data_IF_081566125374
#
_entry.id   IF_081566125374
#
_cell.length_a   1.000
_cell.length_b   1.000
_cell.length_c   1.000
_cell.angle_alpha   90.00
_cell.angle_beta   90.00
_cell.angle_gamma   90.00
#
_symmetry.space_group_name_H-M   'P 1'
#
loop_
_entity.id
_entity.type
_entity.pdbx_description
1 polymer ?
#
# COMPACT_ATOMS: atom_id res chain seq x y z
N UNK A 1 7.85 -32.88 6.61
CA UNK A 1 6.78 -33.41 5.59
C UNK A 1 5.91 -32.24 5.92
N UNK A 2 5.46 -31.78 5.07
CA UNK A 2 5.05 -29.91 5.02
C UNK A 2 3.66 -29.88 5.92
N UNK A 3 3.31 -29.62 6.99
CA UNK A 3 2.37 -29.36 7.82
C UNK A 3 1.47 -28.38 7.86
N UNK A 4 1.72 -27.79 6.89
CA UNK A 4 0.73 -26.65 6.62
C UNK A 4 -0.04 -26.94 5.14
N UNK A 5 -1.78 -26.59 4.86
CA UNK A 5 -2.08 -26.52 4.04
C UNK A 5 -3.15 -25.22 4.32
N UNK A 6 -3.68 -24.80 3.18
CA UNK A 6 -4.22 -23.62 3.17
C UNK A 6 -5.74 -24.67 3.97
N UNK A 7 -6.41 -23.63 4.59
CA UNK A 7 -7.66 -23.43 5.09
C UNK A 7 -8.33 -23.28 4.05
N UNK A 8 -9.54 -23.78 3.21
CA UNK A 8 -10.36 -23.03 2.81
C UNK A 8 -11.94 -23.15 3.25
N UNK A 9 -12.60 -22.01 3.14
CA UNK A 9 -13.72 -22.03 3.17
C UNK A 9 -14.54 -21.72 2.82
N UNK A 10 -15.84 -22.14 2.33
CA UNK A 10 -17.07 -21.99 0.98
C UNK A 10 -15.61 -22.11 -0.34
N UNK A 11 -14.29 -22.94 -0.33
CA UNK A 11 -13.56 -22.89 -1.57
C UNK A 11 -12.85 -21.13 -1.70
N UNK A 12 -12.48 -20.63 -1.11
CA UNK A 12 -12.05 -19.50 -0.91
C UNK A 12 -10.83 -19.46 0.81
N UNK A 13 -9.46 -19.52 0.12
CA UNK A 13 -8.31 -19.66 1.12
C UNK A 13 -8.98 -18.31 2.37
N UNK A 14 -9.39 -18.98 3.47
CA UNK A 14 -9.75 -18.25 4.65
C UNK A 14 -8.79 -18.22 5.67
N UNK A 15 -7.68 -19.01 5.78
CA UNK A 15 -6.49 -19.56 6.99
C UNK A 15 -5.55 -20.06 6.39
N UNK A 16 -4.36 -20.01 7.16
CA UNK A 16 -3.33 -21.49 7.35
C UNK A 16 -3.39 -22.33 8.35
N UNK A 17 -4.08 -23.80 8.41
CA UNK A 17 -3.76 -24.68 8.97
C UNK A 17 -2.49 -25.16 9.34
N UNK A 18 -2.30 -25.63 10.93
CA UNK A 18 -1.52 -25.74 12.08
C UNK A 18 -1.58 -26.75 12.62
N UNK A 19 -1.02 -28.09 12.59
CA UNK A 19 -1.22 -29.55 14.09
C UNK A 19 -0.80 -28.18 14.90
N UNK A 20 -1.28 -28.71 16.23
CA UNK A 20 -1.11 -28.87 17.77
C UNK A 20 0.41 -28.50 17.64
N UNK A 21 0.65 -29.84 17.79
CA UNK A 21 2.24 -29.84 18.09
C UNK A 21 3.17 -29.11 17.43
N UNK A 22 2.58 -28.21 16.45
CA UNK A 22 3.40 -27.49 15.04
C UNK A 22 3.06 -26.10 15.85
N UNK A 23 1.83 -25.59 16.49
CA UNK A 23 1.54 -24.97 17.19
C UNK A 23 2.30 -24.20 17.99
N UNK A 24 2.41 -25.17 19.13
CA UNK A 24 2.90 -24.55 20.41
C UNK A 24 4.62 -24.48 20.23
N UNK A 25 5.63 -24.70 18.63
CA UNK A 25 6.18 -24.71 18.74
C UNK A 25 6.41 -22.66 17.66
N UNK A 26 5.48 -22.41 18.01
CA UNK A 26 5.13 -20.66 17.16
C UNK A 26 6.16 -20.26 16.13
N UNK A 27 6.36 -21.21 15.25
CA UNK A 27 7.16 -21.00 13.89
C UNK A 27 7.17 -19.80 13.31
N UNK A 28 8.54 -18.89 13.13
CA UNK A 28 8.21 -17.46 12.65
C UNK A 28 7.52 -17.59 11.28
N UNK A 29 7.57 -18.35 10.17
CA UNK A 29 7.20 -18.37 9.04
C UNK A 29 5.76 -18.37 8.85
N UNK A 30 4.88 -18.45 10.00
CA UNK A 30 3.28 -18.48 10.52
C UNK A 30 2.93 -17.12 10.67
N UNK A 31 3.97 -16.07 11.52
CA UNK A 31 3.71 -14.86 12.24
C UNK A 31 2.94 -14.07 11.25
N UNK A 32 1.73 -13.37 12.08
CA UNK A 32 0.88 -12.40 11.01
C UNK A 32 -0.30 -13.64 10.46
N UNK A 33 0.03 -14.41 10.30
CA UNK A 33 -1.37 -15.11 9.59
C UNK A 33 -2.33 -15.96 10.49
N UNK A 34 -3.36 -15.64 10.13
CA UNK A 34 -4.84 -16.16 10.76
C UNK A 34 -4.23 -17.82 10.66
N UNK A 35 -4.34 -18.30 12.06
CA UNK A 35 -4.18 -19.87 12.02
C UNK A 35 -5.10 -20.42 12.70
N UNK A 36 -5.76 -21.98 11.54
CA UNK A 36 -6.75 -23.02 12.48
C UNK A 36 -5.74 -24.04 12.87
N UNK A 37 -6.21 -24.33 14.24
CA UNK A 37 -5.26 -25.50 14.90
C UNK A 37 -6.16 -26.91 14.26
N UNK A 38 -5.24 -27.49 13.65
CA UNK A 38 -5.65 -29.26 13.20
C UNK A 38 -5.12 -30.01 14.35
N UNK A 39 -5.75 -31.00 14.54
CA UNK A 39 -5.28 -32.35 15.23
C UNK A 39 -4.18 -32.91 14.54
N UNK A 40 -3.11 -33.51 15.09
CA UNK A 40 -1.88 -33.74 14.83
C UNK A 40 -1.95 -34.68 13.63
N UNK A 41 -2.69 -34.94 13.71
CA UNK A 41 -3.39 -36.65 12.52
C UNK A 41 -3.79 -36.10 11.35
N UNK A 42 -4.08 -34.67 11.48
CA UNK A 42 -4.73 -34.10 9.84
C UNK A 42 -5.70 -34.26 9.37
N UNK A 43 -6.62 -35.00 10.56
CA UNK A 43 -7.91 -35.40 10.29
C UNK A 43 -9.57 -34.57 10.54
N UNK A 44 -8.92 -33.11 11.02
CA UNK A 44 -9.71 -32.43 10.91
C UNK A 44 -9.52 -31.19 11.78
N UNK A 45 -9.91 -30.10 12.40
CA UNK A 45 -10.15 -29.41 13.21
C UNK A 45 -10.04 -29.72 14.73
N UNK A 46 -8.98 -29.41 15.45
CA UNK A 46 -8.57 -29.47 16.81
C UNK A 46 -9.62 -29.55 17.81
N UNK A 47 -9.74 -30.72 19.04
CA UNK A 47 -10.63 -30.86 19.41
C UNK A 47 -10.10 -29.74 20.93
N UNK A 48 -9.90 -28.94 20.78
CA UNK A 48 -9.58 -27.90 21.51
C UNK A 48 -10.15 -27.08 21.77
N UNK A 49 -10.36 -25.91 23.30
CA UNK A 49 -11.93 -24.99 23.59
C UNK A 49 -11.01 -23.65 22.02
N UNK A 50 -10.18 -23.78 21.54
CA UNK A 50 -9.85 -22.50 20.79
C UNK A 50 -8.98 -22.68 19.96
N UNK A 51 -10.12 -22.77 18.77
CA UNK A 51 -9.57 -23.35 16.96
C UNK A 51 -8.55 -21.92 16.36
N UNK A 52 -9.28 -20.97 16.26
CA UNK A 52 -8.61 -19.79 15.48
C UNK A 52 -7.56 -19.39 17.14
N UNK A 53 -6.29 -19.28 15.56
CA UNK A 53 -5.14 -18.01 16.76
C UNK A 53 -4.50 -17.57 15.45
N UNK A 54 -3.44 -16.09 16.25
CA UNK A 54 -2.66 -15.74 15.79
C UNK A 54 -1.54 -15.34 16.71
N UNK A 55 -0.22 -15.32 15.89
CA UNK A 55 0.52 -15.83 16.52
C UNK A 55 1.44 -13.70 16.05
N UNK A 56 1.75 -13.04 17.25
CA UNK A 56 2.33 -11.67 16.65
C UNK A 56 3.61 -11.18 15.83
N UNK A 57 4.01 -10.40 14.93
CA UNK A 57 4.96 -10.58 13.85
C UNK A 57 6.04 -9.72 14.38
N UNK A 58 6.12 -9.08 15.58
CA UNK A 58 7.28 -8.40 16.45
C UNK A 58 7.57 -9.16 17.74
N UNK A 59 6.83 -9.66 18.10
CA UNK A 59 6.46 -10.65 19.43
C UNK A 59 6.66 -11.62 19.84
N UNK A 60 5.97 -12.48 19.20
CA UNK A 60 6.02 -13.79 19.08
C UNK A 60 4.69 -14.40 19.73
N UNK A 61 4.04 -13.35 20.59
CA UNK A 61 2.78 -13.72 21.50
C UNK A 61 1.79 -14.52 20.34
N UNK A 62 1.21 -15.61 21.35
CA UNK A 62 0.54 -16.61 20.64
C UNK A 62 -0.72 -15.83 21.24
N UNK A 63 -1.89 -15.72 20.82
CA UNK A 63 -3.47 -15.27 20.63
C UNK A 63 -4.22 -16.01 20.17
N UNK A 64 -5.51 -16.33 21.50
CA UNK A 64 -6.46 -17.86 21.19
C UNK A 64 -7.58 -16.42 20.66
N UNK A 65 -7.89 -16.68 19.27
CA UNK A 65 -9.30 -15.76 19.27
C UNK A 65 -10.49 -16.39 19.01
N UNK A 66 -10.42 -17.35 19.25
CA UNK A 66 -11.88 -17.79 19.91
C UNK A 66 -12.55 -17.22 21.81
N UNK A 67 -11.61 -16.85 21.43
CA UNK A 67 -11.64 -16.39 23.19
C UNK A 67 -12.94 -14.83 23.43
N UNK A 68 -12.64 -14.33 22.31
CA UNK A 68 -13.59 -12.86 21.57
C UNK A 68 -14.13 -13.31 20.89
N UNK A 69 -15.24 -14.52 20.33
CA UNK A 69 -16.11 -15.16 20.19
C UNK A 69 -16.50 -16.13 20.65
N UNK A 70 -17.47 -15.15 22.05
CA UNK A 70 -18.33 -16.18 23.06
C UNK A 70 -19.31 -17.02 22.53
N UNK A 71 -19.17 -18.09 22.70
CA UNK A 71 -19.40 -19.65 22.70
C UNK A 71 -19.94 -20.09 24.10
N UNK A 72 -21.39 -20.56 24.05
CA UNK A 72 -22.56 -20.96 23.45
C UNK A 72 -23.58 -20.29 22.67
N UNK A 73 -23.87 -18.93 22.98
CA UNK A 73 -24.85 -18.40 22.94
C UNK A 73 -25.01 -17.00 22.63
N UNK A 74 -24.65 -16.80 21.42
CA UNK A 74 -24.30 -15.31 20.56
C UNK A 74 -26.13 -15.48 20.57
N UNK A 75 -26.48 -14.29 21.40
CA UNK A 75 -27.46 -12.89 20.34
C UNK A 75 -26.81 -13.04 19.50
N UNK A 76 -26.85 -12.70 18.34
CA UNK A 76 -26.01 -12.15 17.25
C UNK A 76 -26.31 -10.66 17.01
N UNK A 77 -26.82 -10.24 17.89
CA UNK A 77 -27.01 -8.64 18.26
C UNK A 77 -26.12 -8.11 19.40
N UNK A 78 -25.28 -8.88 20.21
CA UNK A 78 -24.85 -8.13 21.31
C UNK A 78 -23.22 -8.60 21.39
N UNK A 79 -23.00 -9.91 20.88
CA UNK A 79 -21.36 -9.88 20.65
C UNK A 79 -21.00 -10.50 19.48
N UNK A 80 -21.00 -9.53 19.06
CA UNK A 80 -20.56 -9.10 17.32
C UNK A 80 -19.24 -9.10 16.36
N UNK A 81 -18.67 -9.69 17.25
CA UNK A 81 -17.12 -9.88 16.09
C UNK A 81 -16.45 -8.59 16.30
N UNK A 82 -16.67 -7.71 17.01
CA UNK A 82 -16.22 -6.13 17.52
C UNK A 82 -15.36 -6.80 18.53
N UNK A 83 -15.57 -7.20 19.60
CA UNK A 83 -14.30 -7.16 20.15
C UNK A 83 -13.40 -7.77 19.77
N UNK A 84 -13.43 -9.10 18.70
CA UNK A 84 -12.41 -9.65 18.07
C UNK A 84 -11.62 -8.49 16.94
N UNK A 85 -12.48 -7.85 16.48
CA UNK A 85 -11.99 -6.55 15.39
C UNK A 85 -11.13 -5.23 16.60
N UNK A 86 -11.92 -5.27 17.59
CA UNK A 86 -10.85 -4.33 18.67
C UNK A 86 -10.17 -4.55 18.93
N UNK A 87 -9.57 -6.24 19.22
CA UNK A 87 -8.51 -6.92 19.75
C UNK A 87 -7.51 -6.93 18.48
N UNK A 88 -7.97 -7.56 17.70
CA UNK A 88 -7.61 -7.63 15.94
C UNK A 88 -6.67 -6.29 15.86
N UNK A 89 -7.61 -4.56 15.76
CA UNK A 89 -6.80 -3.54 15.43
C UNK A 89 -5.56 -3.00 16.65
N UNK A 90 -5.80 -3.57 18.34
CA UNK A 90 -5.25 -3.35 19.22
C UNK A 90 -3.52 -3.82 19.11
N UNK A 91 -4.15 -5.22 18.24
CA UNK A 91 -2.48 -5.65 17.56
C UNK A 91 -1.81 -6.18 16.83
N UNK A 92 -2.59 -4.60 15.66
CA UNK A 92 -2.16 -4.60 14.33
C UNK A 92 -1.25 -3.67 14.04
N UNK A 93 -0.08 -4.10 14.09
CA UNK A 93 1.55 -3.09 13.80
C UNK A 93 1.33 -2.92 12.11
N UNK A 94 1.67 -1.65 12.46
CA UNK A 94 1.87 -1.10 10.87
C UNK A 94 3.49 -1.59 10.12
N UNK A 95 3.66 -2.12 8.86
CA UNK A 95 4.75 -2.64 8.32
C UNK A 95 4.76 -2.33 6.79
N UNK A 96 5.62 -1.36 7.01
CA UNK A 96 6.29 -0.64 5.78
C UNK A 96 6.29 -1.45 4.49
N UNK A 97 6.32 -0.89 3.46
CA UNK A 97 6.56 -1.79 2.40
C UNK A 97 8.02 -2.28 1.82
N UNK A 98 8.87 -1.20 2.74
CA UNK A 98 10.49 -1.38 2.71
C UNK A 98 10.40 -2.73 4.16
N UNK A 99 10.27 -2.76 5.25
CA UNK A 99 10.08 -3.29 5.96
C UNK A 99 9.71 -5.01 4.92
N UNK A 100 8.25 -5.29 4.72
CA UNK A 100 8.04 -6.02 4.17
C UNK A 100 8.86 -6.56 3.02
N UNK A 101 9.58 -6.04 2.13
CA UNK A 101 10.54 -6.60 1.13
C UNK A 101 11.88 -6.57 1.99
N UNK A 102 12.47 -6.26 3.25
CA UNK A 102 13.41 -6.73 3.76
C UNK A 102 13.16 -8.53 4.24
N UNK A 103 11.63 -8.73 4.36
CA UNK A 103 11.50 -10.13 5.39
C UNK A 103 12.05 -11.34 4.17
N UNK A 104 11.84 -11.43 3.42
CA UNK A 104 12.57 -12.17 2.33
C UNK A 104 12.70 -12.57 0.89
N UNK A 105 13.62 -12.72 0.17
CA UNK A 105 14.15 -12.59 -1.08
C UNK A 105 13.91 -13.70 -2.11
N UNK A 106 12.33 -13.83 -2.25
CA UNK A 106 12.35 -14.56 -2.86
C UNK A 106 11.56 -14.43 -4.75
N UNK A 107 11.30 -12.83 -4.44
CA UNK A 107 10.41 -12.67 -6.18
C UNK A 107 9.21 -12.93 -5.98
N UNK A 108 8.92 -12.39 -6.83
CA UNK A 108 7.07 -11.87 -7.53
C UNK A 108 6.59 -13.37 -7.79
N UNK A 109 7.08 -14.60 -7.80
CA UNK A 109 6.89 -15.80 -8.44
C UNK A 109 6.97 -17.02 -7.17
N UNK A 110 6.66 -16.01 -6.07
CA UNK A 110 6.66 -17.11 -4.57
C UNK A 110 4.88 -16.99 -4.41
N UNK A 111 4.61 -17.91 -3.59
CA UNK A 111 3.38 -18.08 -3.84
C UNK A 111 2.70 -17.48 -2.94
N UNK A 112 3.62 -17.28 -1.61
CA UNK A 112 3.02 -16.35 -0.25
C UNK A 112 2.94 -14.94 -0.96
N UNK A 113 3.72 -14.29 -1.91
CA UNK A 113 3.69 -13.34 -1.96
C UNK A 113 2.63 -12.70 -3.42
N UNK A 114 1.72 -14.16 -3.85
CA UNK A 114 1.08 -13.92 -5.31
C UNK A 114 -0.84 -14.11 -3.89
N UNK A 115 -0.59 -14.70 -2.64
CA UNK A 115 -1.50 -14.99 -1.73
C UNK A 115 -1.79 -14.29 -1.25
N UNK A 116 -0.41 -13.18 -0.93
CA UNK A 116 -0.82 -12.13 -0.02
C UNK A 116 -1.05 -10.22 -1.00
N UNK A 117 -0.74 -10.34 -2.53
CA UNK A 117 -1.35 -9.78 -3.16
C UNK A 117 -2.89 -10.12 -3.93
N UNK A 118 -3.06 -11.01 -4.06
CA UNK A 118 -4.53 -11.47 -4.56
C UNK A 118 -5.48 -11.34 -2.69
N UNK A 119 -5.11 -11.60 -1.32
CA UNK A 119 -5.92 -11.08 -0.59
C UNK A 119 -5.68 -9.18 0.06
N UNK A 120 -4.49 -8.83 -0.89
CA UNK A 120 -4.76 -7.43 -0.79
C UNK A 120 -5.83 -6.84 -1.79
N UNK A 121 -5.74 -7.47 -2.87
CA UNK A 121 -6.56 -7.37 -4.50
C UNK A 121 -8.18 -7.75 -3.96
N UNK A 122 -8.64 -8.27 -3.21
CA UNK A 122 -9.69 -9.10 -2.69
C UNK A 122 -10.07 -8.68 -1.49
N UNK A 123 -9.57 -7.82 -0.76
CA UNK A 123 -9.82 -7.18 0.72
C UNK A 123 -9.97 -8.53 2.25
N UNK A 124 -9.33 -9.74 1.69
CA UNK A 124 -9.49 -10.72 2.55
C UNK A 124 -8.70 -10.45 3.51
N UNK A 125 -8.69 -10.35 4.54
CA UNK A 125 -8.16 -10.18 6.29
C UNK A 125 -7.14 -11.46 6.02
N UNK A 126 -5.76 -10.84 5.91
CA UNK A 126 -4.33 -11.09 6.24
C UNK A 126 -4.32 -10.97 7.44
N UNK A 127 -4.16 -11.29 8.67
CA UNK A 127 -3.88 -10.71 9.51
C UNK A 127 -2.62 -9.75 10.32
N UNK A 128 -3.31 -8.38 9.28
CA UNK A 128 -2.65 -6.76 9.28
C UNK A 128 -3.15 -6.47 9.60
N UNK A 129 -3.65 -5.28 10.46
CA UNK A 129 -4.59 -4.39 10.31
C UNK A 129 -3.98 -3.34 9.49
N UNK A 130 -4.85 -3.00 8.66
CA UNK A 130 -4.74 -1.62 8.32
C UNK A 130 -6.42 -0.28 8.67
N UNK A 131 -6.06 0.47 9.08
CA UNK A 131 -7.31 1.30 9.75
C UNK A 131 -7.64 2.00 8.29
N UNK A 132 -8.85 1.93 7.35
CA UNK A 132 -9.70 2.99 7.02
C UNK A 132 -11.16 2.76 8.66
N UNK A 133 -10.99 4.08 8.81
CA UNK A 133 -11.91 4.28 9.82
C UNK A 133 -13.57 4.03 8.87
N UNK A 134 -13.74 3.08 9.19
CA UNK A 134 -15.32 2.54 8.89
C UNK A 134 -16.88 3.05 8.71
N UNK A 135 -17.24 1.89 7.86
CA UNK A 135 -18.49 1.64 7.84
C UNK A 135 -19.71 0.50 8.93
N UNK A 136 -20.55 1.06 9.15
CA UNK A 136 -21.25 2.14 10.06
C UNK A 136 -21.82 1.17 11.39
N UNK A 137 -21.71 2.19 12.34
CA UNK A 137 -22.72 2.80 13.11
C UNK A 137 -22.16 3.96 14.00
N UNK A 138 -22.40 5.07 13.34
CA UNK A 138 -22.37 6.50 13.83
C UNK A 138 -20.59 7.58 13.76
N UNK A 139 -20.68 8.34 13.70
CA UNK A 139 -21.06 9.90 12.66
C UNK A 139 -20.52 9.77 10.90
N UNK A 140 -21.50 10.22 10.49
CA UNK A 140 -20.65 10.49 8.77
C UNK A 140 -18.89 11.00 8.78
N UNK A 141 -18.62 10.35 8.24
CA UNK A 141 -16.65 10.40 7.76
C UNK A 141 -16.85 11.43 6.81
N UNK A 142 -16.39 12.73 7.06
CA UNK A 142 -15.83 13.75 6.09
C UNK A 142 -14.55 13.32 4.95
N UNK A 143 -14.83 13.45 3.56
CA UNK A 143 -14.88 12.96 2.40
C UNK A 143 -13.28 13.35 2.16
N UNK A 144 -12.56 13.93 3.18
CA UNK A 144 -10.88 14.91 2.91
C UNK A 144 -10.20 13.53 3.92
N UNK A 145 -10.31 12.56 5.06
CA UNK A 145 -9.71 11.78 5.33
C UNK A 145 -8.78 10.63 4.21
N UNK A 146 -9.53 9.78 3.25
CA UNK A 146 -8.77 9.14 2.44
C UNK A 146 -8.39 9.55 1.36
N UNK A 147 -8.71 11.28 0.98
CA UNK A 147 -8.12 12.05 0.14
C UNK A 147 -6.85 12.28 0.77
N UNK A 148 -6.24 12.31 1.60
CA UNK A 148 -5.55 12.39 2.19
C UNK A 148 -3.98 11.70 2.20
N UNK A 149 -4.50 10.11 2.47
CA UNK A 149 -3.48 8.93 2.07
C UNK A 149 -3.06 8.54 0.98
N UNK A 150 -3.99 8.60 0.28
CA UNK A 150 -3.41 8.49 -1.23
C UNK A 150 -2.97 9.06 -1.76
N UNK A 151 -3.32 10.56 -1.63
CA UNK A 151 -2.51 11.98 -2.42
C UNK A 151 -1.06 11.91 -1.72
N UNK A 152 -1.01 11.32 -0.24
CA UNK A 152 -0.08 11.38 -0.36
C UNK A 152 1.18 10.53 -0.47
N UNK A 153 0.40 9.13 -1.29
CA UNK A 153 1.54 8.71 -1.59
C UNK A 153 1.96 8.59 -2.82
N UNK A 154 1.02 9.20 -3.93
CA UNK A 154 1.35 9.90 -5.08
C UNK A 154 1.67 10.98 -4.85
N UNK A 155 2.59 11.62 -4.29
CA UNK A 155 3.10 12.87 -4.39
C UNK A 155 4.57 13.09 -5.20
N UNK A 156 4.09 13.73 -5.91
CA UNK A 156 5.52 14.03 -7.20
C UNK A 156 5.33 12.80 -8.11
N UNK A 157 4.40 12.12 -8.54
CA UNK A 157 3.84 11.25 -9.31
C UNK A 157 3.45 11.72 -10.67
N UNK A 158 3.77 11.29 -11.84
CA UNK A 158 2.98 11.48 -12.95
C UNK A 158 2.15 10.24 -13.03
N UNK A 159 0.23 10.34 -13.16
CA UNK A 159 -0.49 9.89 -13.30
C UNK A 159 -1.00 9.47 -14.50
N UNK A 160 -1.52 8.10 -15.25
CA UNK A 160 -2.06 8.04 -16.77
C UNK A 160 -3.56 7.34 -16.09
N UNK A 161 -4.35 8.06 -16.30
CA UNK A 161 -5.94 7.33 -16.30
C UNK A 161 -5.99 6.47 -17.62
N UNK A 162 -6.17 5.41 -16.65
CA UNK A 162 -6.33 4.06 -17.33
C UNK A 162 -7.87 3.62 -17.95
N UNK A 163 -8.21 4.04 -17.23
CA UNK A 163 -9.62 3.59 -17.44
C UNK A 163 -10.90 4.81 -18.05
N UNK A 164 -10.28 5.72 -18.99
CA UNK A 164 -10.25 7.22 -20.08
C UNK A 164 -9.72 7.23 -21.01
N UNK A 165 -9.58 8.46 -21.93
CA UNK A 165 -8.75 8.83 -22.68
C UNK A 165 -6.84 8.63 -22.39
N UNK A 166 -6.73 8.26 -21.58
CA UNK A 166 -5.06 8.40 -21.70
C UNK A 166 -4.93 9.55 -20.81
N UNK A 167 -5.49 10.11 -19.77
CA UNK A 167 -5.08 11.52 -19.47
C UNK A 167 -3.89 11.84 -18.39
N UNK A 168 -3.15 12.42 -18.50
CA UNK A 168 -2.13 12.54 -17.87
C UNK A 168 -2.34 13.55 -16.52
N UNK A 169 -1.56 13.36 -15.33
CA UNK A 169 -2.36 14.32 -14.06
C UNK A 169 -0.90 14.53 -13.71
N UNK A 170 0.05 15.17 -12.79
CA UNK A 170 0.75 15.72 -12.27
C UNK A 170 0.27 15.46 -10.78
N UNK A 171 0.78 15.14 -9.63
CA UNK A 171 0.25 15.16 -8.31
C UNK A 171 1.53 16.19 -7.52
N UNK A 172 0.89 17.15 -7.16
CA UNK A 172 2.05 18.11 -6.95
C UNK A 172 2.49 17.36 -5.08
N UNK A 173 3.98 17.48 -5.25
CA UNK A 173 4.64 17.55 -3.61
C UNK A 173 4.53 18.31 -2.59
N UNK A 174 4.31 19.96 -2.97
CA UNK A 174 3.31 20.65 -2.10
C UNK A 174 2.25 20.59 -1.62
N UNK A 175 1.04 20.37 -2.28
CA UNK A 175 -0.35 20.39 -1.61
C UNK A 175 -0.61 19.54 -2.01
N UNK A 176 -0.09 18.28 -2.46
CA UNK A 176 -0.76 16.86 -2.71
C UNK A 176 -1.86 16.74 -3.46
N UNK A 177 -2.59 17.86 -4.12
CA UNK A 177 -3.16 17.83 -5.15
C UNK A 177 -2.82 17.23 -6.84
N UNK A 178 -3.71 16.90 -7.46
CA UNK A 178 -3.65 16.23 -8.74
C UNK A 178 -3.59 17.52 -9.92
N UNK A 179 -3.22 17.87 -10.35
CA UNK A 179 -2.88 18.97 -12.03
C UNK A 179 -2.92 18.63 -13.21
N UNK A 180 -4.34 18.32 -14.33
CA UNK A 180 -4.47 17.91 -15.17
C UNK A 180 -3.31 18.32 -16.60
N UNK A 181 -2.92 17.58 -17.15
CA UNK A 181 -2.21 17.30 -17.93
C UNK A 181 -2.49 17.42 -19.32
N UNK A 182 -3.06 18.28 -19.84
CA UNK A 182 -4.00 17.56 -21.11
C UNK A 182 -2.99 17.21 -22.67
N UNK A 183 -2.14 18.21 -22.90
CA UNK A 183 -1.45 17.77 -23.83
C UNK A 183 -0.05 17.96 -23.34
N UNK A 184 1.12 17.54 -24.40
CA UNK A 184 2.71 18.50 -24.06
C UNK A 184 2.34 19.55 -23.22
N UNK A 185 2.01 20.97 -23.96
CA UNK A 185 2.32 22.39 -23.91
C UNK A 185 1.63 22.39 -22.57
N UNK A 186 0.71 21.99 -22.30
CA UNK A 186 0.00 22.39 -20.50
C UNK A 186 0.86 21.23 -19.75
N UNK A 187 1.39 19.94 -20.04
CA UNK A 187 2.36 19.35 -19.26
C UNK A 187 3.15 20.45 -18.69
N UNK A 188 3.84 21.12 -19.75
CA UNK A 188 5.31 21.96 -20.00
C UNK A 188 5.17 23.39 -19.14
N UNK A 189 3.67 23.64 -19.58
CA UNK A 189 3.19 24.81 -18.44
C UNK A 189 2.64 24.60 -16.70
N UNK A 190 2.06 23.42 -16.40
CA UNK A 190 1.98 23.20 -15.06
C UNK A 190 3.14 22.27 -14.24
N UNK A 191 4.04 22.26 -14.91
CA UNK A 191 5.91 21.30 -14.76
C UNK A 191 6.59 22.51 -14.22
N UNK A 192 6.18 23.80 -15.32
CA UNK A 192 7.28 25.07 -14.70
C UNK A 192 6.46 25.91 -13.49
N UNK A 193 5.30 25.35 -13.55
CA UNK A 193 4.68 26.24 -12.34
C UNK A 193 4.81 26.01 -11.26
N UNK A 194 5.06 24.48 -11.30
CA UNK A 194 5.46 24.01 -9.78
C UNK A 194 6.96 23.82 -9.52
N UNK A 195 8.19 24.51 -10.67
CA UNK A 195 9.28 24.36 -10.57
C UNK A 195 9.81 24.97 -9.22
N UNK A 196 10.86 24.65 -8.66
CA UNK A 196 11.77 24.77 -7.61
C UNK A 196 12.82 25.61 -8.43
N UNK A 197 12.96 26.53 -7.60
CA UNK A 197 14.58 27.32 -8.34
C UNK A 197 15.76 26.67 -7.69
N UNK A 198 16.42 26.06 -8.74
CA UNK A 198 18.06 25.15 -8.09
C UNK A 198 19.38 26.16 -8.86
N UNK A 199 20.23 25.75 -7.88
CA UNK A 199 21.80 26.36 -8.31
C UNK A 199 22.07 25.41 -9.64
N UNK A 200 23.13 25.77 -10.28
CA UNK A 200 24.36 25.05 -11.14
C UNK A 200 24.58 23.91 -10.31
N UNK A 201 25.22 24.41 -9.29
CA UNK A 201 26.03 23.62 -8.13
C UNK A 201 25.44 21.99 -8.10
N UNK A 202 23.80 22.61 -7.49
CA UNK A 202 22.88 21.92 -6.87
C UNK A 202 22.06 20.71 -7.85
N UNK A 203 22.23 21.22 -8.74
CA UNK A 203 21.15 20.74 -10.11
C UNK A 203 22.78 19.84 -10.92
N UNK A 204 23.81 20.30 -10.49
CA UNK A 204 24.66 19.15 -11.16
C UNK A 204 25.23 17.95 -9.92
N UNK A 205 24.68 18.46 -8.90
CA UNK A 205 24.34 16.87 -7.07
C UNK A 205 23.64 16.65 -7.97
N UNK A 206 22.25 16.82 -8.34
CA UNK A 206 21.18 16.07 -8.82
C UNK A 206 21.56 14.94 -10.09
N UNK A 207 22.15 15.36 -10.60
CA UNK A 207 22.69 14.45 -12.01
C UNK A 207 23.63 13.71 -11.59
N UNK A 208 24.16 13.68 -10.99
CA UNK A 208 25.88 13.05 -10.67
C UNK A 208 25.70 12.03 -9.23
N UNK A 209 24.71 12.54 -8.27
CA UNK A 209 24.29 11.64 -6.78
C UNK A 209 23.08 11.07 -7.18
N UNK A 210 23.08 9.56 -7.02
CA UNK A 210 22.13 9.30 -7.13
C UNK A 210 21.03 8.82 -5.74
N UNK A 211 22.02 8.95 -4.83
CA UNK A 211 21.17 8.92 -3.27
C UNK A 211 20.31 10.39 -3.41
N UNK A 212 21.23 11.68 -3.56
CA UNK A 212 20.72 12.92 -3.76
C UNK A 212 19.64 13.05 -4.49
N UNK A 213 19.57 12.60 -5.41
CA UNK A 213 18.65 12.92 -6.61
C UNK A 213 16.86 11.93 -6.01
N UNK A 214 17.65 10.84 -5.40
CA UNK A 214 16.49 10.11 -5.15
C UNK A 214 15.74 10.64 -3.68
N UNK A 215 16.47 11.29 -3.00
CA UNK A 215 15.78 12.40 -1.96
C UNK A 215 14.90 13.13 -2.76
N UNK A 216 14.96 13.45 -3.80
CA UNK A 216 14.25 14.69 -4.89
C UNK A 216 13.74 14.17 -5.04
N UNK A 217 12.91 12.50 -5.49
CA UNK A 217 11.93 12.33 -6.91
C UNK A 217 10.80 12.84 -6.86
N UNK A 218 10.48 12.90 -8.15
CA UNK A 218 8.97 13.86 -7.84
C UNK A 218 9.04 15.60 -7.76
N UNK A 219 10.01 15.77 -7.66
CA UNK A 219 10.08 16.92 -7.73
C UNK A 219 10.71 17.67 -9.35
N UNK A 220 9.96 18.47 -9.22
CA UNK A 220 10.41 19.44 -10.60
C UNK A 220 11.30 20.91 -10.07
N UNK A 221 12.58 20.79 -10.85
CA UNK A 221 13.56 22.45 -10.54
C UNK A 221 13.37 22.18 -11.53
N UNK A 222 14.22 24.04 -11.38
CA UNK A 222 14.31 25.17 -12.59
C UNK A 222 15.60 26.06 -12.60
N UNK A 223 16.31 25.82 -13.28
CA UNK A 223 17.64 26.06 -12.99
C UNK A 223 17.41 27.74 -13.19
N UNK A 224 17.96 28.58 -12.45
CA UNK A 224 17.37 29.81 -12.07
C UNK A 224 19.01 31.22 -12.05
N UNK A 225 20.26 30.16 -12.36
CA UNK A 225 21.32 30.68 -12.43
C UNK A 225 21.95 30.60 -14.73
N UNK A 226 20.54 30.37 -15.28
CA UNK A 226 20.73 30.03 -16.61
C UNK A 226 19.92 30.67 -16.91
N UNK A 227 19.20 29.66 -18.21
CA UNK A 227 18.19 29.62 -18.99
C UNK A 227 16.55 29.18 -18.68
N UNK A 228 16.22 28.65 -17.53
CA UNK A 228 15.30 28.56 -16.63
C UNK A 228 14.70 26.99 -17.04
N UNK A 229 16.02 26.07 -17.53
CA UNK A 229 15.50 24.69 -17.30
C UNK A 229 15.04 24.00 -16.58
N UNK A 230 13.95 23.29 -16.93
CA UNK A 230 13.30 22.56 -16.17
C UNK A 230 13.69 21.01 -15.85
N UNK A 231 13.38 20.20 -15.17
CA UNK A 231 13.71 19.08 -15.13
C UNK A 231 13.11 18.50 -13.87
N UNK A 232 12.61 17.58 -14.55
CA UNK A 232 11.23 16.29 -13.20
C UNK A 232 12.45 15.18 -12.61
N UNK A 233 12.69 14.84 -11.58
CA UNK A 233 13.61 13.92 -11.45
C UNK A 233 12.69 12.75 -10.87
N UNK A 234 13.41 11.45 -11.39
CA UNK A 234 12.08 10.64 -11.78
C UNK A 234 12.37 9.40 -10.10
N UNK A 235 11.46 8.72 -10.21
CA UNK A 235 11.89 7.35 -8.67
C UNK A 235 12.89 6.73 -8.77
N UNK A 236 13.51 6.87 -9.65
CA UNK A 236 15.05 6.36 -9.86
C UNK A 236 16.08 6.77 -9.26
N UNK A 237 15.64 8.38 -9.49
CA UNK A 237 17.19 9.16 -9.57
C UNK A 237 17.62 9.69 -10.69
N UNK A 238 16.94 9.80 -11.55
CA UNK A 238 17.39 10.18 -13.27
C UNK A 238 16.14 11.48 -13.24
N UNK A 239 17.30 12.69 -13.55
CA UNK A 239 16.56 14.06 -14.28
C UNK A 239 16.53 14.16 -15.40
N UNK A 240 14.95 14.26 -15.78
CA UNK A 240 14.44 13.82 -17.26
C UNK A 240 14.22 15.67 -17.50
N UNK A 241 15.12 15.72 -18.83
CA UNK A 241 15.15 17.85 -18.98
C UNK A 241 13.82 18.23 -20.20
N UNK A 242 13.08 19.01 -19.57
CA UNK A 242 11.54 19.38 -20.13
C UNK A 242 11.84 20.25 -20.85
N UNK A 243 12.77 20.32 -22.33
CA UNK A 243 12.69 21.16 -22.72
C UNK A 243 11.70 21.94 -23.36
N UNK A 244 10.64 21.04 -23.87
CA UNK A 244 9.87 21.97 -24.39
C UNK A 244 8.54 21.56 -24.10
N UNK A 245 7.17 21.00 -24.80
CA UNK A 245 5.80 20.39 -24.54
C UNK A 245 5.63 19.20 -25.33
N UNK A 246 6.92 18.80 -26.41
CA UNK A 246 7.15 17.51 -26.90
C UNK A 246 8.16 16.38 -25.78
N UNK A 247 8.54 16.60 -25.14
CA UNK A 247 9.52 16.16 -24.00
C UNK A 247 8.72 16.17 -23.03
N UNK A 248 7.98 17.21 -22.66
CA UNK A 248 6.85 17.05 -21.80
C UNK A 248 5.65 15.82 -21.69
N UNK A 249 5.62 15.62 -23.19
CA UNK A 249 4.47 14.87 -23.29
C UNK A 249 5.46 13.04 -23.05
N UNK A 250 6.54 12.89 -23.77
CA UNK A 250 7.17 11.90 -23.61
C UNK A 250 7.13 11.39 -21.60
N UNK A 251 8.23 12.15 -21.14
CA UNK A 251 7.96 12.08 -19.57
C UNK A 251 6.98 11.94 -18.98
N UNK A 252 6.06 12.28 -19.74
CA UNK A 252 4.76 11.46 -19.08
C UNK A 252 3.95 10.23 -19.33
N UNK A 253 4.72 9.90 -20.66
CA UNK A 253 3.89 8.56 -21.21
C UNK A 253 4.94 7.39 -20.82
N UNK A 254 6.40 8.12 -20.44
CA UNK A 254 7.10 6.98 -19.79
C UNK A 254 7.49 6.64 -18.85
N UNK A 255 7.13 7.67 -17.67
CA UNK A 255 7.44 7.79 -16.40
C UNK A 255 5.68 7.60 -15.82
N UNK A 256 4.85 7.76 -16.37
CA UNK A 256 3.33 7.88 -16.15
C UNK A 256 2.65 6.66 -15.19
N UNK A 257 2.36 6.25 -13.98
CA UNK A 257 1.79 5.20 -12.71
C UNK A 257 0.25 5.35 -13.33
N UNK A 258 -0.11 4.31 -14.09
CA UNK A 258 -1.27 3.51 -14.39
C UNK A 258 -2.40 3.73 -12.89
N UNK A 259 -3.88 4.75 -13.37
CA UNK A 259 -4.45 5.35 -11.86
C UNK A 259 -6.03 4.77 -12.72
N UNK A 260 -7.11 4.18 -11.98
CA UNK A 260 -8.30 3.60 -12.32
C UNK A 260 -8.92 5.33 -11.90
N UNK A 261 -10.18 5.32 -12.53
CA UNK A 261 -10.71 6.67 -12.06
C UNK A 261 -11.69 6.94 -10.84
N UNK A 262 -11.68 5.75 -10.12
CA UNK A 262 -12.50 5.55 -8.43
C UNK A 262 -10.69 6.33 -7.58
N UNK A 263 -9.34 6.08 -8.01
CA UNK A 263 -8.07 6.24 -7.41
C UNK A 263 -8.20 7.51 -7.66
N UNK A 264 -7.84 7.78 -8.71
CA UNK A 264 -8.03 9.12 -9.03
C UNK A 264 -8.73 10.08 -8.82
N UNK A 265 -9.91 9.92 -8.64
CA UNK A 265 -11.13 10.63 -7.53
C UNK A 265 -10.96 11.13 -6.64
N UNK A 266 -10.30 10.32 -5.94
CA UNK A 266 -9.93 10.69 -3.77
C UNK A 266 -9.04 11.32 -4.05
N UNK A 267 -7.92 11.97 -5.35
CA UNK A 267 -6.93 12.83 -5.14
C UNK A 267 -7.66 14.37 -5.57
N UNK A 268 -7.72 15.04 -4.85
CA UNK A 268 -8.34 16.77 -4.99
C UNK A 268 -7.68 16.87 -5.90
N UNK A 269 -8.46 17.73 -7.41
CA UNK A 269 -7.97 18.57 -8.01
C UNK A 269 -7.17 20.10 -8.18
N UNK A 270 -6.47 20.52 -8.07
CA UNK A 270 -5.73 21.97 -8.58
C UNK A 270 -5.67 22.65 -9.16
N UNK A 271 -6.31 23.78 -9.56
CA UNK A 271 -6.02 25.03 -10.36
C UNK A 271 -5.08 25.56 -10.56
N UNK A 272 -4.85 25.69 -11.77
CA UNK A 272 -3.49 26.44 -12.72
C UNK A 272 -4.07 27.73 -13.03
#
# INVERSE_FOLDING_TARGET
>A
MNSWYNAEWNGYYASTGITTSNLAKKPKNVWGHLLNEWKNDGTGIADSKYTHHYIHPRTGKLYDLDTYLSWPYVDVTTSNGLELLTFIKSIGENISTVELNQIEPLGSKNYIWQALQHSRDNNLLPLYGFTTSTAQDQPQPSTQQESSVLSNRLRGKILLQIESHGEAWYVNPKDSKRYYMANGDKAYNVMRNFGIGITNKDLEKIKNDKIFAKKNSGKIFLQVEAHGEAYYIDFNGNAHYLKDGSVAYTVMRELGLGITNNDLSKIPEGSL
#
